data_IF_151232495085
#
_entry.id   IF_151232495085
#
_cell.length_a   1.000
_cell.length_b   1.000
_cell.length_c   1.000
_cell.angle_alpha   90.00
_cell.angle_beta   90.00
_cell.angle_gamma   90.00
#
_symmetry.space_group_name_H-M   'P 1'
#
loop_
_entity.id
_entity.type
_entity.pdbx_description
1 polymer ?
#
# COMPACT_ATOMS: atom_id res chain seq x y z
N UNK A 1 13.80 3.78 -11.15
CA UNK A 1 13.05 4.20 -11.07
C UNK A 1 12.09 5.14 -10.15
N UNK A 2 11.24 6.21 -10.68
CA UNK A 2 10.85 7.55 -9.69
C UNK A 2 9.67 6.61 -8.99
N UNK A 3 9.53 7.14 -7.83
CA UNK A 3 8.15 6.27 -7.02
C UNK A 3 7.70 7.25 -6.12
N UNK A 4 6.50 7.70 -6.32
CA UNK A 4 5.72 8.32 -5.32
C UNK A 4 4.98 7.38 -4.35
N UNK A 5 5.47 7.90 -2.82
CA UNK A 5 4.83 7.28 -1.60
C UNK A 5 3.67 8.33 -0.88
N UNK A 6 2.74 8.24 -1.01
CA UNK A 6 1.60 9.12 -0.52
C UNK A 6 1.27 8.24 0.87
N UNK A 7 1.61 9.42 1.88
CA UNK A 7 1.63 8.94 3.45
C UNK A 7 2.80 8.82 4.17
N UNK A 8 2.92 9.60 5.50
CA UNK A 8 4.11 10.15 6.20
C UNK A 8 3.84 9.17 7.27
N UNK A 9 3.23 7.77 7.07
CA UNK A 9 3.14 7.33 8.86
C UNK A 9 4.01 5.87 8.51
N UNK A 10 3.82 5.15 9.72
CA UNK A 10 4.75 3.58 9.63
C UNK A 10 5.50 2.90 7.96
N UNK A 11 3.38 2.76 7.28
CA UNK A 11 3.49 1.88 5.88
C UNK A 11 4.49 3.05 4.66
N UNK A 12 4.05 4.21 5.20
CA UNK A 12 4.72 5.00 3.73
C UNK A 12 6.35 5.14 4.43
N UNK A 13 6.67 5.25 5.53
CA UNK A 13 8.30 4.86 5.97
C UNK A 13 8.94 4.02 5.75
N UNK A 14 8.20 2.52 6.08
CA UNK A 14 8.81 1.43 5.73
C UNK A 14 9.05 1.40 4.44
N UNK A 15 7.70 1.08 3.38
CA UNK A 15 7.68 1.36 2.18
C UNK A 15 8.58 2.33 1.11
N UNK A 16 8.92 3.88 1.65
CA UNK A 16 9.46 4.56 0.91
C UNK A 16 11.32 4.18 1.50
N UNK A 17 11.47 3.78 2.31
CA UNK A 17 12.73 3.78 2.56
C UNK A 17 13.34 2.15 2.29
N UNK A 18 12.83 1.07 2.14
CA UNK A 18 12.75 0.10 1.44
C UNK A 18 12.97 0.03 0.09
N UNK A 19 12.21 0.72 -0.89
CA UNK A 19 12.51 1.66 -2.39
C UNK A 19 13.57 2.51 -2.61
N UNK A 20 14.16 3.34 -1.44
CA UNK A 20 15.60 3.78 -1.08
C UNK A 20 16.65 3.31 -1.16
N UNK A 21 16.61 2.14 -0.41
CA UNK A 21 17.39 1.18 -0.27
C UNK A 21 17.84 0.17 -1.56
N UNK A 22 16.55 0.24 -2.49
CA UNK A 22 17.08 -0.78 -3.36
C UNK A 22 17.13 0.32 -5.07
N UNK A 23 17.59 1.49 -4.60
CA UNK A 23 18.02 2.24 -5.49
C UNK A 23 16.84 3.02 -6.42
N UNK A 24 15.97 2.90 -6.04
CA UNK A 24 14.86 3.91 -6.70
C UNK A 24 15.05 5.42 -6.18
N UNK A 25 14.59 6.35 -6.93
CA UNK A 25 14.31 7.90 -6.39
C UNK A 25 12.99 7.62 -5.96
N UNK A 26 12.68 8.16 -4.78
CA UNK A 26 11.37 8.30 -4.13
C UNK A 26 10.83 9.67 -3.24
N UNK A 27 9.87 9.72 -3.69
CA UNK A 27 9.51 11.02 -3.14
C UNK A 27 7.98 10.66 -2.66
N UNK A 28 8.33 11.47 -1.08
CA UNK A 28 7.27 11.05 0.04
C UNK A 28 6.21 12.34 -0.01
N UNK A 29 4.86 12.19 -0.49
CA UNK A 29 3.97 12.74 -0.82
C UNK A 29 3.11 12.92 0.65
N UNK A 30 2.92 14.41 1.05
CA UNK A 30 1.87 14.56 2.15
C UNK A 30 0.94 16.04 2.01
N UNK A 31 -0.11 16.11 3.13
CA UNK A 31 -0.92 16.91 2.50
C UNK A 31 -0.17 18.60 2.33
N UNK A 32 0.95 18.72 2.78
CA UNK A 32 1.70 20.07 2.67
C UNK A 32 3.43 19.96 2.76
N UNK A 33 3.75 20.79 1.93
CA UNK A 33 5.43 20.53 1.92
C UNK A 33 6.10 20.51 3.04
N UNK A 34 7.37 20.59 3.43
CA UNK A 34 8.07 20.35 4.48
C UNK A 34 7.51 19.87 5.73
N UNK A 35 6.79 18.60 5.35
CA UNK A 35 5.86 17.99 6.71
C UNK A 35 7.33 17.17 7.48
N UNK A 36 7.45 17.36 8.52
CA UNK A 36 8.35 17.04 9.48
C UNK A 36 8.74 15.86 9.62
N UNK A 37 7.78 14.96 9.38
CA UNK A 37 8.36 12.67 9.24
C UNK A 37 8.78 12.88 7.58
N UNK A 38 8.16 13.46 6.69
CA UNK A 38 8.66 13.42 5.10
C UNK A 38 10.03 14.27 5.12
N UNK A 39 10.56 14.88 5.79
CA UNK A 39 11.78 15.93 5.86
C UNK A 39 12.60 15.01 6.68
N UNK A 40 12.48 14.44 7.96
CA UNK A 40 13.19 13.82 8.65
C UNK A 40 13.45 12.17 7.35
N UNK A 41 12.22 11.54 7.40
CA UNK A 41 13.03 10.35 6.47
C UNK A 41 13.94 10.77 5.09
N UNK A 42 13.59 11.78 4.14
CA UNK A 42 14.06 11.83 3.43
C UNK A 42 15.94 12.45 3.26
N UNK A 43 15.93 12.56 4.76
CA UNK A 43 17.40 12.76 4.66
C UNK A 43 18.19 11.70 5.38
N UNK A 44 17.67 10.39 5.25
CA UNK A 44 17.78 9.40 6.21
C UNK A 44 18.69 8.35 4.75
N UNK A 45 18.01 8.18 3.34
CA UNK A 45 18.21 8.08 2.19
C UNK A 45 18.74 8.51 1.20
N UNK A 46 19.62 8.25 0.62
CA UNK A 46 20.27 8.51 -0.88
C UNK A 46 19.10 8.26 -1.81
N UNK A 47 18.58 9.72 -2.96
CA UNK A 47 17.45 9.65 -3.90
C UNK A 47 16.12 9.67 -3.08
N UNK A 48 16.01 10.39 -2.04
CA UNK A 48 14.52 10.29 -1.37
C UNK A 48 14.59 12.15 -1.36
N UNK A 49 12.89 12.31 -1.49
CA UNK A 49 12.87 13.62 -1.46
C UNK A 49 11.40 13.93 -0.55
N UNK A 50 10.77 14.97 -0.41
CA UNK A 50 9.68 15.27 0.27
C UNK A 50 8.56 16.45 -1.00
N UNK A 51 7.60 16.51 -0.78
CA UNK A 51 6.84 17.45 -1.48
C UNK A 51 4.85 17.10 -0.77
N UNK A 52 4.13 17.79 -1.58
CA UNK A 52 2.74 17.89 -1.64
C UNK A 52 2.36 16.17 -2.41
N UNK A 53 1.25 15.79 -2.33
CA UNK A 53 0.39 14.55 -2.77
C UNK A 53 0.72 14.86 -4.50
N UNK A 54 0.34 16.30 -4.66
CA UNK A 54 0.65 16.50 -6.40
C UNK A 54 1.68 16.29 -6.62
N UNK A 55 2.99 16.86 -6.08
CA UNK A 55 4.75 17.06 -5.87
C UNK A 55 4.90 15.02 -6.34
N UNK A 56 4.48 14.69 -5.52
CA UNK A 56 5.13 12.77 -5.55
C UNK A 56 4.55 12.50 -6.15
N UNK A 57 2.76 12.44 -6.59
CA UNK A 57 2.40 11.98 -7.83
C UNK A 57 3.30 12.10 -9.48
N UNK A 58 2.66 13.53 -9.22
CA UNK A 58 3.85 13.88 -10.55
C UNK A 58 5.19 13.58 -11.09
N UNK A 59 5.96 13.10 -9.44
CA UNK A 59 7.36 12.61 -9.80
C UNK A 59 7.14 11.05 -10.25
N UNK A 60 6.16 10.36 -9.69
CA UNK A 60 6.59 8.99 -9.50
C UNK A 60 6.00 8.39 -11.08
N UNK A 61 6.75 7.09 -11.44
CA UNK A 61 6.25 6.38 -12.62
C UNK A 61 5.03 5.46 -11.76
N UNK A 62 5.33 4.87 -10.66
CA UNK A 62 4.42 3.89 -9.63
C UNK A 62 4.07 5.01 -7.95
N UNK A 63 3.14 4.38 -8.26
CA UNK A 63 2.43 5.98 -6.66
C UNK A 63 1.77 4.48 -5.83
N UNK A 64 2.23 4.81 -4.49
CA UNK A 64 1.59 4.09 -2.96
C UNK A 64 1.21 5.23 -2.53
N UNK A 65 -0.28 4.19 -2.64
CA UNK A 65 -1.35 4.98 -1.92
C UNK A 65 -0.88 4.29 -0.30
N UNK A 66 -0.30 4.96 0.68
CA UNK A 66 -0.05 4.95 2.32
C UNK A 66 -0.43 5.52 3.13
N UNK A 67 -1.32 5.93 2.89
CA UNK A 67 -2.44 6.86 3.52
C UNK A 67 -3.41 6.46 4.31
N UNK A 68 -4.30 7.33 5.27
CA UNK A 68 -5.19 6.24 6.40
C UNK A 68 -6.20 6.25 5.06
N UNK A 69 -6.87 4.91 5.46
CA UNK A 69 -8.03 4.50 4.29
C UNK A 69 -9.07 5.65 3.93
N UNK A 70 -9.79 6.12 5.70
CA UNK A 70 -10.80 7.02 5.49
C UNK A 70 -10.35 8.77 4.67
N UNK A 71 -8.97 8.90 4.69
CA UNK A 71 -8.61 9.92 3.77
C UNK A 71 -7.69 9.69 2.30
N UNK A 72 -8.01 8.18 1.88
CA UNK A 72 -7.00 7.52 0.87
C UNK A 72 -7.99 8.65 -0.81
N UNK A 73 -9.23 8.56 -0.27
CA UNK A 73 -9.73 9.48 -1.71
C UNK A 73 -9.13 10.80 -1.76
N UNK A 74 -9.28 11.29 -0.97
CA UNK A 74 -9.19 13.15 -0.26
C UNK A 74 -7.50 13.29 -0.99
N UNK A 75 -6.44 12.74 -0.24
CA UNK A 75 -5.40 12.13 -0.46
C UNK A 75 -4.85 11.89 -2.20
N UNK A 76 -5.27 11.22 -2.81
CA UNK A 76 -5.55 11.12 -4.03
C UNK A 76 -6.26 12.07 -4.87
N UNK A 77 -7.35 13.06 -4.69
CA UNK A 77 -7.96 14.08 -5.55
C UNK A 77 -6.68 14.64 -5.33
N UNK A 78 -6.50 15.11 -4.06
CA UNK A 78 -5.33 16.10 -4.12
C UNK A 78 -3.36 15.97 -4.33
N UNK A 79 -3.80 14.31 -4.84
CA UNK A 79 -2.32 14.41 -5.87
C UNK A 79 -2.71 14.77 -7.13
N UNK A 80 -4.28 14.97 -7.57
CA UNK A 80 -4.21 15.18 -8.73
C UNK A 80 -5.00 14.17 -10.24
N UNK A 81 -5.71 13.86 -10.32
CA UNK A 81 -6.14 12.89 -11.58
C UNK A 81 -5.44 12.47 -12.82
N UNK A 82 -4.70 13.64 -13.22
CA UNK A 82 -3.81 13.74 -14.64
C UNK A 82 -2.58 12.93 -13.76
N UNK A 83 -2.09 13.55 -12.81
CA UNK A 83 -0.82 13.10 -12.25
C UNK A 83 -0.80 10.86 -11.62
N UNK A 84 -1.98 11.01 -11.81
CA UNK A 84 -2.38 9.45 -11.55
C UNK A 84 -3.00 8.54 -13.26
N UNK A 85 -3.34 9.43 -13.58
CA UNK A 85 -4.13 8.83 -15.27
C UNK A 85 -2.55 7.92 -15.81
N UNK A 86 -2.70 7.07 -16.17
CA UNK A 86 -2.07 5.85 -17.09
C UNK A 86 -1.30 5.04 -16.25
N UNK A 87 -0.91 5.32 -14.59
CA UNK A 87 0.04 4.63 -13.81
C UNK A 87 -0.24 3.79 -13.01
N UNK A 88 0.41 3.09 -12.49
CA UNK A 88 -0.02 2.05 -11.37
C UNK A 88 0.06 2.84 -10.27
N UNK A 89 -1.26 2.66 -9.63
CA UNK A 89 -1.38 3.09 -8.36
C UNK A 89 -1.79 1.92 -7.20
N UNK A 90 -0.72 1.20 -6.53
CA UNK A 90 -0.63 0.22 -5.20
C UNK A 90 -1.09 0.82 -4.34
N UNK A 91 -2.48 0.16 -4.23
CA UNK A 91 -3.41 0.74 -3.15
C UNK A 91 -2.97 -0.38 -1.36
N UNK A 92 -2.72 0.31 -0.64
CA UNK A 92 -2.02 -0.37 0.16
C UNK A 92 -2.85 0.45 1.77
N UNK A 93 -4.01 0.96 1.59
CA UNK A 93 -4.53 1.65 2.56
C UNK A 93 -5.98 0.03 2.63
N UNK A 94 -6.54 0.27 4.42
CA UNK A 94 -7.55 -0.26 4.79
C UNK A 94 -8.49 0.73 5.29
N UNK A 95 -9.68 0.50 5.06
CA UNK A 95 -10.71 1.64 4.98
C UNK A 95 -11.19 1.45 6.64
N UNK A 96 -10.50 1.49 8.18
CA UNK A 96 -10.61 1.39 9.24
C UNK A 96 -11.59 2.49 9.71
N UNK A 97 -12.82 1.97 10.06
CA UNK A 97 -13.76 2.94 11.16
C UNK A 97 -13.74 3.20 12.12
N UNK A 98 -12.76 3.87 12.73
CA UNK A 98 -12.99 4.09 14.51
C UNK A 98 -13.90 4.91 14.75
N UNK A 99 -15.07 5.62 14.55
CA UNK A 99 -16.39 6.11 14.83
C UNK A 99 -16.79 5.73 16.03
N UNK A 100 -16.76 3.64 15.94
CA UNK A 100 -17.48 3.04 17.09
C UNK A 100 -16.43 2.88 18.36
N UNK A 101 -15.29 3.01 18.00
CA UNK A 101 -14.23 2.34 19.22
C UNK A 101 -13.08 1.24 18.58
N UNK A 102 -13.11 0.73 19.49
CA UNK A 102 -11.89 -0.37 19.90
C UNK A 102 -12.31 -1.68 19.73
N UNK A 103 -11.97 -2.88 18.51
CA UNK A 103 -11.14 -2.62 17.42
C UNK A 103 -12.07 -1.97 16.45
N UNK A 104 -11.36 -1.16 15.42
CA UNK A 104 -12.32 -0.42 14.55
C UNK A 104 -12.70 -1.59 13.60
N UNK A 105 -13.97 -1.33 12.93
CA UNK A 105 -14.92 -1.69 11.72
C UNK A 105 -14.29 -1.38 10.57
N UNK A 106 -15.12 -1.89 9.27
CA UNK A 106 -14.42 -1.32 8.28
C UNK A 106 -15.83 -0.25 7.62
N UNK A 107 -15.23 0.81 7.20
CA UNK A 107 -16.23 2.07 6.27
C UNK A 107 -16.87 1.63 4.99
N UNK A 108 -16.24 1.00 4.26
CA UNK A 108 -16.67 0.30 3.19
C UNK A 108 -16.18 -1.22 3.14
N UNK A 109 -17.52 -2.55 3.16
CA UNK A 109 -16.68 -4.49 3.13
C UNK A 109 -18.28 -4.74 2.47
N UNK A 110 -17.85 -6.33 2.29
CA UNK A 110 -18.36 -7.23 1.05
C UNK A 110 -19.12 -6.79 0.28
N UNK A 111 -19.74 -5.72 -0.35
CA UNK A 111 -20.20 -5.79 -1.17
C UNK A 111 -19.30 -5.04 -2.31
N UNK A 112 -18.59 -3.90 -1.41
CA UNK A 112 -17.70 -2.67 -2.32
C UNK A 112 -16.46 -2.83 -1.35
N UNK A 113 -15.42 -2.16 -2.23
CA UNK A 113 -14.09 -2.27 -1.00
C UNK A 113 -13.67 -0.91 -1.41
N UNK A 114 -12.31 -0.32 -0.81
CA UNK A 114 -11.31 0.85 -0.56
C UNK A 114 -10.92 0.96 -2.06
N UNK A 115 -10.31 -0.55 -2.34
CA UNK A 115 -9.76 -0.57 -3.98
C UNK A 115 -10.44 -0.08 -5.01
N UNK A 116 -12.14 -0.41 -5.34
CA UNK A 116 -12.83 -0.54 -5.87
C UNK A 116 -13.28 1.05 -5.73
N UNK A 117 -13.33 1.47 -4.84
CA UNK A 117 -14.11 2.57 -4.69
C UNK A 117 -12.50 3.63 -5.51
N UNK A 118 -11.70 3.65 -5.22
CA UNK A 118 -9.96 4.40 -5.87
C UNK A 118 -10.46 3.87 -7.21
N UNK A 119 -10.43 2.59 -7.78
CA UNK A 119 -10.40 2.70 -9.44
C UNK A 119 -11.51 3.48 -9.85
N UNK A 120 -12.38 3.78 -9.36
CA UNK A 120 -13.76 4.36 -9.73
C UNK A 120 -13.64 5.73 -10.12
N UNK A 121 -12.99 6.02 -8.59
CA UNK A 121 -12.84 7.17 -8.77
C UNK A 121 -12.07 7.67 -9.68
N UNK A 122 -10.81 7.13 -9.59
CA UNK A 122 -9.77 7.48 -11.01
C UNK A 122 -9.56 6.03 -12.00
N UNK A 123 -10.56 6.46 -13.04
CA UNK A 123 -10.88 5.33 -14.17
C UNK A 123 -8.86 5.05 -14.52
N UNK A 124 -8.84 6.07 -15.17
CA UNK A 124 -7.39 5.94 -15.84
C UNK A 124 -6.23 5.62 -15.10
N UNK A 125 -6.05 5.05 -13.94
CA UNK A 125 -5.34 4.91 -13.03
C UNK A 125 -5.44 3.16 -12.98
N UNK A 126 -4.16 2.69 -12.90
CA UNK A 126 -3.98 1.04 -13.11
C UNK A 126 -4.00 0.69 -11.28
N UNK A 127 -5.19 0.16 -10.93
CA UNK A 127 -5.43 0.19 -9.37
C UNK A 127 -4.49 -1.48 -8.96
N UNK A 128 -4.05 -1.26 -8.08
CA UNK A 128 -3.47 -2.79 -7.75
C UNK A 128 -3.59 -2.58 -6.12
N UNK A 129 -4.66 -3.75 -5.81
CA UNK A 129 -4.46 -4.04 -4.25
C UNK A 129 -3.28 -4.48 -3.72
N UNK A 130 -2.27 -4.15 -2.99
CA UNK A 130 -1.71 -4.59 -2.48
C UNK A 130 -0.91 -5.22 -1.09
N UNK A 131 -0.47 -5.89 -0.12
CA UNK A 131 0.13 -5.41 1.01
C UNK A 131 -0.72 -5.13 2.18
N UNK A 132 -2.12 -5.21 2.16
CA UNK A 132 -2.58 -4.13 3.15
C UNK A 132 -3.33 -5.45 4.74
N UNK A 133 -2.52 -6.35 3.91
CA UNK A 133 -3.01 -8.15 5.01
C UNK A 133 -1.66 -8.29 6.09
N UNK A 134 -0.65 -7.28 5.99
CA UNK A 134 0.08 -7.92 6.87
C UNK A 134 0.62 -6.74 7.37
N UNK A 135 1.38 -6.68 8.60
CA UNK A 135 2.17 -5.35 9.21
C UNK A 135 3.28 -4.97 8.52
N UNK A 136 3.20 -3.83 8.54
CA UNK A 136 4.21 -2.69 7.16
C UNK A 136 6.03 -3.41 7.45
N UNK A 137 6.53 -3.82 8.30
CA UNK A 137 7.51 -4.65 8.08
C UNK A 137 7.99 -5.89 7.69
N UNK A 138 7.06 -5.94 7.40
CA UNK A 138 6.54 -7.88 7.24
C UNK A 138 6.59 -7.67 5.52
N UNK A 139 5.47 -6.27 4.87
CA UNK A 139 5.38 -5.94 4.00
C UNK A 139 6.97 -5.59 3.17
N UNK A 140 8.06 -4.99 3.55
CA UNK A 140 9.19 -4.62 3.13
C UNK A 140 10.18 -5.68 3.14
N UNK A 141 10.20 -6.91 3.79
CA UNK A 141 10.79 -8.09 4.30
C UNK A 141 10.15 -9.69 4.58
N UNK A 142 10.04 -9.92 3.93
CA UNK A 142 8.68 -11.12 4.11
C UNK A 142 9.47 -12.10 5.20
N UNK A 143 11.04 -12.16 5.21
CA UNK A 143 11.71 -13.59 5.59
C UNK A 143 11.75 -13.30 6.92
N UNK A 144 11.52 -12.01 7.72
CA UNK A 144 11.01 -11.94 8.94
C UNK A 144 10.23 -12.88 9.64
N UNK A 145 9.14 -13.07 9.27
CA UNK A 145 8.28 -14.80 9.59
C UNK A 145 8.15 -15.73 8.78
N UNK A 146 8.28 -17.35 9.41
CA UNK A 146 8.71 -18.01 8.40
C UNK A 146 8.86 -17.74 7.21
N UNK A 147 10.47 -17.34 7.54
CA UNK A 147 10.89 -17.56 6.47
C UNK A 147 10.79 -16.85 4.97
N UNK A 148 9.57 -16.49 4.74
CA UNK A 148 8.79 -15.92 3.73
C UNK A 148 7.99 -17.09 3.10
N UNK A 149 8.13 -17.52 3.75
CA UNK A 149 6.95 -18.62 3.04
C UNK A 149 5.78 -18.89 3.51
N UNK A 150 5.15 -17.34 3.08
CA UNK A 150 3.41 -16.49 3.28
C UNK A 150 3.28 -15.85 2.58
N UNK A 151 1.89 -15.14 1.81
CA UNK A 151 1.50 -14.68 0.86
C UNK A 151 1.20 -13.55 1.08
N UNK A 152 1.43 -12.71 -0.08
CA UNK A 152 0.64 -11.47 -0.16
C UNK A 152 -0.54 -11.78 -1.45
N UNK A 153 -0.86 -10.73 -1.83
CA UNK A 153 -2.26 -11.13 -2.85
C UNK A 153 -2.16 -9.33 -3.58
N UNK A 154 -2.54 -9.75 -4.95
CA UNK A 154 -2.58 -8.42 -5.89
C UNK A 154 -4.45 -8.90 -5.90
N UNK A 155 -4.77 -7.51 -6.65
CA UNK A 155 -5.86 -7.44 -6.79
C UNK A 155 -6.52 -5.97 -7.58
N UNK A 156 -6.81 -6.24 -9.38
CA UNK A 156 -6.58 -5.25 -10.17
C UNK A 156 -6.84 -5.93 -11.53
N UNK A 157 -7.42 -4.87 -12.21
CA UNK A 157 -8.29 -4.87 -13.61
C UNK A 157 -7.30 -5.31 -14.46
N UNK A 158 -5.75 -4.58 -14.53
CA UNK A 158 -5.02 -4.56 -15.38
C UNK A 158 -3.84 -5.37 -14.89
N UNK A 159 -3.49 -6.18 -15.55
CA UNK A 159 -2.61 -7.79 -15.81
C UNK A 159 -1.42 -7.30 -16.01
N UNK A 160 -0.90 -6.24 -16.45
CA UNK A 160 0.36 -6.06 -16.49
C UNK A 160 0.87 -5.15 -15.34
N UNK A 161 0.23 -3.83 -14.38
CA UNK A 161 0.15 -3.09 -13.44
C UNK A 161 0.19 -4.55 -12.32
N UNK A 162 -0.42 -5.32 -12.56
CA UNK A 162 -0.14 -6.33 -11.79
C UNK A 162 1.18 -7.10 -11.66
N UNK A 163 1.74 -7.63 -12.89
CA UNK A 163 3.04 -7.99 -13.05
C UNK A 163 3.85 -6.91 -12.29
N UNK A 164 3.63 -5.66 -13.00
CA UNK A 164 4.66 -4.54 -12.33
C UNK A 164 5.24 -4.27 -10.88
N UNK A 165 3.85 -4.67 -10.15
CA UNK A 165 3.51 -4.87 -9.09
C UNK A 165 3.89 -6.09 -7.96
N UNK A 166 3.74 -7.14 -9.35
CA UNK A 166 4.76 -8.55 -8.66
C UNK A 166 6.31 -8.01 -8.39
N UNK A 167 6.64 -7.97 -9.92
CA UNK A 167 8.33 -7.82 -9.49
C UNK A 167 8.57 -6.99 -8.80
N UNK A 168 8.02 -6.07 -8.68
CA UNK A 168 8.43 -5.09 -7.27
C UNK A 168 8.50 -5.25 -5.99
N UNK A 169 7.50 -6.39 -5.99
CA UNK A 169 7.64 -6.98 -4.38
C UNK A 169 8.36 -8.53 -4.61
N UNK A 170 9.09 -8.91 -5.20
CA UNK A 170 10.03 -9.46 -5.58
C UNK A 170 11.02 -8.75 -5.00
N UNK A 171 11.85 -7.96 -5.21
CA UNK A 171 12.37 -6.71 -5.15
C UNK A 171 12.74 -6.60 -3.49
N UNK A 172 11.28 -6.83 -2.59
CA UNK A 172 11.39 -6.60 -1.07
C UNK A 172 11.64 -8.06 -0.64
N UNK A 173 12.01 -9.21 -1.44
CA UNK A 173 11.80 -10.40 -1.00
C UNK A 173 11.01 -11.60 -0.98
N UNK A 174 9.94 -10.95 -1.43
CA UNK A 174 8.44 -12.07 -1.69
C UNK A 174 9.06 -12.96 -2.31
N UNK A 175 8.71 -14.44 -2.33
CA UNK A 175 8.82 -15.33 -3.00
C UNK A 175 8.41 -15.15 -3.97
N UNK A 176 8.35 -15.43 -5.46
CA UNK A 176 7.28 -15.86 -6.59
C UNK A 176 6.12 -16.48 -6.40
N UNK A 177 6.13 -17.64 -5.66
CA UNK A 177 4.82 -18.38 -5.36
C UNK A 177 4.36 -18.15 -4.57
N UNK A 178 4.60 -17.28 -3.57
CA UNK A 178 4.11 -16.58 -2.49
C UNK A 178 3.49 -14.94 -3.22
N UNK A 179 3.47 -14.56 -4.19
CA UNK A 179 2.63 -13.39 -4.58
C UNK A 179 1.24 -13.94 -5.81
N UNK A 180 0.31 -14.18 -4.99
CA UNK A 180 -0.92 -14.49 -5.48
C UNK A 180 -1.95 -13.41 -6.62
N UNK A 181 -1.64 -13.92 -7.42
CA UNK A 181 -2.85 -12.84 -7.92
C UNK A 181 -4.17 -13.44 -7.66
N UNK A 182 -5.33 -13.04 -7.34
CA UNK A 182 -6.44 -13.04 -6.93
C UNK A 182 -7.61 -12.89 -7.61
N UNK A 183 -7.70 -11.82 -8.96
CA UNK A 183 -8.22 -11.47 -10.21
C UNK A 183 -8.00 -9.54 -10.01
N UNK A 184 -9.89 -9.65 -10.36
CA UNK A 184 -9.68 -8.25 -10.67
C UNK A 184 -9.87 -7.32 -9.50
N UNK A 185 -10.36 -5.91 -9.44
CA UNK A 185 -10.23 -5.21 -8.27
C UNK A 185 -11.48 -5.59 -7.22
N UNK A 186 -12.52 -6.20 -7.73
CA UNK A 186 -13.27 -6.58 -6.72
C UNK A 186 -13.22 -7.48 -5.67
N UNK A 187 -11.83 -8.30 -5.69
CA UNK A 187 -11.28 -9.49 -4.74
C UNK A 187 -10.55 -8.33 -4.11
N UNK A 188 -10.22 -7.09 -4.07
CA UNK A 188 -10.08 -6.21 -2.89
C UNK A 188 -11.07 -6.62 -1.54
N UNK A 189 -12.32 -6.71 -1.73
CA UNK A 189 -13.02 -6.69 -0.87
C UNK A 189 -12.33 -8.11 0.17
N UNK A 190 -12.22 -9.20 -0.34
CA UNK A 190 -11.39 -10.20 -0.17
C UNK A 190 -10.26 -9.58 1.83
N UNK A 191 -9.62 -9.38 0.81
CA UNK A 191 -8.32 -8.69 1.34
C UNK A 191 -8.58 -7.75 2.19
N UNK A 192 -9.12 -6.88 2.17
CA UNK A 192 -9.86 -5.97 2.81
C UNK A 192 -10.44 -6.14 4.41
N UNK A 193 -11.52 -7.41 4.25
CA UNK A 193 -12.00 -8.25 4.99
C UNK A 193 -11.37 -8.86 5.54
N UNK A 194 -9.73 -9.52 5.43
CA UNK A 194 -8.81 -9.79 6.90
C UNK A 194 -8.27 -9.24 8.04
N UNK A 195 -9.00 -7.73 7.59
CA UNK A 195 -8.11 -6.95 8.39
C UNK A 195 -9.13 -7.47 10.04
N UNK A 196 -10.40 -7.44 10.28
CA UNK A 196 -10.90 -7.99 11.20
C UNK A 196 -10.60 -8.88 12.23
N UNK A 197 -10.03 -10.10 11.27
CA UNK A 197 -9.12 -11.26 11.86
C UNK A 197 -7.56 -10.52 12.10
N UNK A 198 -7.07 -9.94 11.48
CA UNK A 198 -5.49 -9.82 11.92
C UNK A 198 -5.99 -9.22 13.27
N UNK A 199 -6.71 -7.82 13.42
CA UNK A 199 -6.97 -7.12 14.42
C UNK A 199 -6.95 -8.46 15.90
N UNK A 200 -7.80 -9.38 15.62
CA UNK A 200 -8.08 -10.10 16.60
C UNK A 200 -6.86 -11.42 16.64
N UNK A 201 -6.27 -11.33 16.15
CA UNK A 201 -4.93 -12.46 16.14
C UNK A 201 -3.70 -11.44 16.62
N UNK A 202 -3.57 -10.54 16.21
CA UNK A 202 -2.55 -9.26 16.96
C UNK A 202 -2.95 -8.89 18.29
N UNK A 203 -4.25 -8.53 18.53
CA UNK A 203 -4.43 -8.49 20.15
C UNK A 203 -4.37 -10.04 21.19
N UNK A 204 -4.72 -10.95 20.62
CA UNK A 204 -4.53 -12.47 21.49
C UNK A 204 -3.19 -13.13 21.41
N UNK A 205 -2.12 -12.29 20.22
CA UNK A 205 -0.65 -13.02 20.68
C UNK A 205 0.05 -11.85 21.29
N UNK A 206 -0.17 -10.61 21.14
CA UNK A 206 0.25 -9.07 21.66
C UNK A 206 1.25 -8.88 19.94
N UNK A 207 1.50 -9.83 19.45
CA UNK A 207 2.45 -9.09 17.85
C UNK A 207 1.99 -9.47 16.56
N UNK A 208 2.43 -8.48 15.83
CA UNK A 208 2.04 -8.09 14.55
C UNK A 208 3.16 -9.06 13.57
N UNK A 209 4.10 -9.80 14.31
CA UNK A 209 4.91 -10.62 13.41
C UNK A 209 4.06 -11.83 13.01
N UNK A 210 3.27 -11.90 12.72
CA UNK A 210 2.62 -12.75 11.47
C UNK A 210 2.42 -12.86 10.56
N UNK A 211 1.53 -13.80 9.57
CA UNK A 211 0.96 -13.92 8.38
C UNK A 211 0.24 -14.73 7.63
N UNK A 212 -0.77 -14.60 6.62
CA UNK A 212 -1.60 -15.66 5.74
C UNK A 212 -0.62 -16.36 5.00
N UNK A 213 -0.72 -17.86 4.94
CA UNK A 213 -0.24 -19.13 4.29
C UNK A 213 -1.28 -19.60 3.70
N UNK A 214 -1.58 -19.79 2.66
CA UNK A 214 -2.54 -20.88 1.72
C UNK A 214 -1.21 -21.99 1.81
N UNK A 215 -2.34 -23.21 1.69
CA UNK A 215 -1.97 -24.86 2.24
C UNK A 215 -2.28 -25.58 1.36
N UNK A 216 -1.55 -25.78 0.41
CA UNK A 216 -2.79 -27.06 -0.44
C UNK A 216 -2.35 -28.04 -0.89
#
# INVERSE_FOLDING_TARGET
MKIAVLGTGMVGQAIGSRLAELGHEVKMGSRTAGNAKALAWAKQAQGASEGTFADAASFGEIVFNCTSGSASLEALAAAGAENLAGKVLVDVANPLDFSQGMPPTLSVCNTDSLGEQIQRAFPEARVVKALNTMNCTIMVNPALVGNGEHHTFLSGNDAEAKQQVKALLQSFGWQEACVLDLGDISTSRGTEAWLPLWLRIWGATGSGSFNLRIVN
#
